data_IF_512120820349
#
_entry.id   IF_512120820349
#
_cell.length_a   1.000
_cell.length_b   1.000
_cell.length_c   1.000
_cell.angle_alpha   90.00
_cell.angle_beta   90.00
_cell.angle_gamma   90.00
#
_symmetry.space_group_name_H-M   'P 1'
#
loop_
_entity.id
_entity.type
_entity.pdbx_description
1 polymer ?
#
# COMPACT_ATOMS: atom_id res chain seq x y z
N UNK A 1 -24.88 7.46 -46.08
CA UNK A 1 -25.50 7.10 -44.47
C UNK A 1 -24.79 5.27 -43.99
N UNK A 2 -25.70 4.31 -45.24
CA UNK A 2 -25.51 3.33 -44.97
C UNK A 2 -23.87 2.61 -44.14
N UNK A 3 -23.00 3.28 -44.80
CA UNK A 3 -21.48 3.17 -44.56
C UNK A 3 -20.87 3.76 -43.23
N UNK A 4 -21.95 4.76 -42.82
CA UNK A 4 -21.33 5.27 -41.85
C UNK A 4 -21.98 4.34 -40.64
N UNK A 5 -23.13 4.05 -40.84
CA UNK A 5 -23.88 2.99 -39.99
C UNK A 5 -23.51 1.75 -39.82
N UNK A 6 -22.47 0.90 -40.55
CA UNK A 6 -22.23 0.18 -40.06
C UNK A 6 -20.43 -0.18 -39.67
N UNK A 7 -19.80 0.94 -40.13
CA UNK A 7 -18.54 1.55 -39.10
C UNK A 7 -19.01 1.75 -37.62
N UNK A 8 -20.02 2.59 -37.31
CA UNK A 8 -20.14 2.98 -35.89
C UNK A 8 -20.40 1.27 -35.33
N UNK A 9 -21.26 0.49 -35.97
CA UNK A 9 -21.89 -1.06 -35.53
C UNK A 9 -20.09 -1.60 -35.61
N UNK A 10 -19.53 -1.49 -36.30
CA UNK A 10 -18.18 -2.41 -36.06
C UNK A 10 -17.45 -1.65 -34.81
N UNK A 11 -17.41 -0.56 -34.82
CA UNK A 11 -16.61 0.13 -33.82
C UNK A 11 -16.91 -0.33 -32.51
N UNK A 12 -18.27 -0.93 -31.94
CA UNK A 12 -19.32 -0.95 -31.34
C UNK A 12 -18.54 -2.70 -30.54
N UNK A 13 -18.55 -2.88 -31.56
CA UNK A 13 -17.98 -4.40 -31.79
C UNK A 13 -16.89 -5.09 -31.26
N UNK A 14 -16.35 -3.92 -31.60
CA UNK A 14 -14.58 -4.30 -31.74
C UNK A 14 -14.20 -3.11 -30.52
N UNK A 15 -14.84 -2.60 -29.47
CA UNK A 15 -14.64 -2.11 -27.97
C UNK A 15 -14.75 -3.27 -27.17
N UNK A 16 -13.27 -3.94 -26.82
CA UNK A 16 -12.27 -5.22 -26.43
C UNK A 16 -12.99 -4.01 -24.86
N UNK A 17 -13.25 -5.34 -24.02
CA UNK A 17 -13.63 -5.30 -22.21
C UNK A 17 -12.39 -5.10 -21.86
N UNK A 18 -12.19 -4.24 -21.40
CA UNK A 18 -10.49 -3.96 -20.33
C UNK A 18 -11.32 -3.85 -18.62
N UNK A 19 -10.34 -5.06 -18.56
CA UNK A 19 -10.92 -5.49 -16.98
C UNK A 19 -9.90 -5.23 -16.19
N UNK A 20 -9.73 -4.96 -15.28
CA UNK A 20 -8.41 -4.55 -14.29
C UNK A 20 -8.27 -5.01 -12.68
N UNK A 21 -7.37 -5.96 -12.78
CA UNK A 21 -7.05 -6.97 -11.74
C UNK A 21 -6.38 -6.33 -10.26
N UNK A 22 -5.67 -5.06 -11.36
CA UNK A 22 -4.84 -5.04 -9.93
C UNK A 22 -5.59 -3.25 -9.41
N UNK A 23 -4.83 -3.41 -7.98
CA UNK A 23 -5.52 -1.74 -7.26
C UNK A 23 -5.34 -1.43 -5.89
N UNK A 24 -5.62 0.16 -5.62
CA UNK A 24 -5.40 0.09 -4.00
C UNK A 24 -6.75 -0.06 -3.78
N UNK A 25 -6.98 -0.98 -2.48
CA UNK A 25 -8.43 -1.11 -2.05
C UNK A 25 -8.68 -0.57 -0.26
N UNK A 26 -10.08 -0.08 -0.63
CA UNK A 26 -9.87 0.02 1.30
C UNK A 26 -9.88 -1.23 1.84
N UNK A 27 -9.33 -1.46 2.88
CA UNK A 27 -8.69 -2.69 3.84
C UNK A 27 -9.96 -2.81 4.37
N UNK A 28 -10.68 -2.10 4.98
CA UNK A 28 -13.04 -2.46 5.69
C UNK A 28 -13.11 -3.20 4.82
N UNK A 29 -13.61 -3.21 3.24
CA UNK A 29 -13.78 -4.02 2.35
C UNK A 29 -12.90 -5.44 1.69
N UNK A 30 -12.04 -5.92 2.42
CA UNK A 30 -11.23 -6.57 1.85
C UNK A 30 -11.78 -8.29 1.77
N UNK A 31 -12.64 -8.20 3.02
CA UNK A 31 -13.52 -9.15 3.38
C UNK A 31 -14.62 -9.60 2.19
N UNK A 32 -15.26 -8.11 1.26
CA UNK A 32 -16.02 -8.26 0.28
C UNK A 32 -15.63 -8.56 -1.48
N UNK A 33 -14.63 -7.73 -0.83
CA UNK A 33 -14.07 -7.93 -2.42
C UNK A 33 -12.59 -8.39 -2.95
N UNK A 34 -11.60 -8.53 -1.78
CA UNK A 34 -10.53 -8.72 -2.36
C UNK A 34 -10.14 -10.45 -2.02
N UNK A 35 -10.25 -11.11 -0.72
CA UNK A 35 -9.83 -12.55 0.40
C UNK A 35 -9.82 -13.38 -0.75
N UNK A 36 -11.12 -13.31 -1.69
CA UNK A 36 -11.31 -14.98 -2.09
C UNK A 36 -9.44 -14.85 -3.08
N UNK A 37 -9.76 -13.76 -3.96
CA UNK A 37 -8.31 -13.84 -5.06
C UNK A 37 -7.28 -13.62 -4.46
N UNK A 38 -6.96 -12.90 -3.00
CA UNK A 38 -5.73 -13.36 -2.24
C UNK A 38 -5.16 -14.89 -1.57
N UNK A 39 -6.73 -15.48 -1.32
CA UNK A 39 -6.61 -16.79 -0.73
C UNK A 39 -5.82 -17.39 -2.07
N UNK A 40 -6.66 -17.23 -3.35
CA UNK A 40 -6.58 -17.93 -4.76
C UNK A 40 -4.52 -17.73 -5.34
N UNK A 41 -4.23 -16.77 -4.74
CA UNK A 41 -2.48 -16.18 -4.42
C UNK A 41 -2.09 -16.82 -3.69
N UNK A 42 -2.31 -17.26 -2.75
CA UNK A 42 -1.67 -17.70 -1.73
C UNK A 42 -1.43 -17.46 -0.50
N UNK A 43 -2.49 -16.11 -0.17
CA UNK A 43 -2.52 -16.28 0.62
C UNK A 43 -3.02 -16.70 2.42
N UNK A 44 -2.75 -16.91 2.74
CA UNK A 44 -2.83 -18.13 4.42
C UNK A 44 -3.89 -17.19 5.06
N UNK A 45 -3.69 -15.46 5.28
CA UNK A 45 -4.35 -15.42 6.44
C UNK A 45 -5.63 -14.70 5.93
N UNK A 46 -7.08 -14.61 7.15
CA UNK A 46 -8.70 -14.72 7.14
C UNK A 46 -8.46 -12.94 6.78
N UNK A 47 -9.55 -12.51 6.39
CA UNK A 47 -10.25 -11.23 6.15
C UNK A 47 -9.94 -10.29 7.38
N UNK A 48 -10.33 -10.83 8.45
CA UNK A 48 -10.64 -10.22 9.71
C UNK A 48 -9.06 -10.33 10.71
N UNK A 49 -8.24 -10.96 10.29
CA UNK A 49 -6.87 -10.89 10.11
C UNK A 49 -6.04 -9.65 9.73
N UNK A 50 -6.95 -9.09 8.62
CA UNK A 50 -5.68 -8.25 8.02
C UNK A 50 -6.56 -6.56 8.67
N UNK A 51 -7.79 -6.80 8.50
CA UNK A 51 -8.92 -5.55 9.08
C UNK A 51 -9.61 -6.18 9.77
N UNK A 52 -10.11 -5.79 11.17
CA UNK A 52 -11.10 -6.15 11.98
C UNK A 52 -11.31 -4.44 12.72
N UNK A 53 -12.56 -4.31 12.91
CA UNK A 53 -13.10 -3.17 13.93
C UNK A 53 -13.09 -3.53 15.45
N UNK A 54 -13.39 -4.80 15.39
CA UNK A 54 -13.64 -5.45 16.66
C UNK A 54 -12.72 -5.74 17.69
N UNK A 55 -11.48 -6.35 16.74
CA UNK A 55 -10.32 -6.68 17.49
C UNK A 55 -9.21 -6.21 16.73
N UNK A 56 -7.97 -6.53 17.49
CA UNK A 56 -6.51 -6.59 16.79
C UNK A 56 -6.43 -6.89 15.31
N UNK A 57 -6.03 -6.73 14.71
CA UNK A 57 -5.80 -7.10 13.42
C UNK A 57 -4.25 -6.14 12.70
N UNK A 58 -4.08 -6.78 11.34
CA UNK A 58 -2.28 -6.13 10.83
C UNK A 58 -2.57 -4.61 10.46
N UNK A 59 -3.75 -3.70 10.22
CA UNK A 59 -3.80 -2.56 10.33
C UNK A 59 -3.56 -1.57 11.70
N UNK A 60 -3.27 -2.49 12.82
CA UNK A 60 -3.13 -1.73 14.22
C UNK A 60 -1.54 -1.50 14.16
N UNK A 61 -0.80 -2.64 13.30
CA UNK A 61 0.90 -2.20 13.14
C UNK A 61 1.40 -1.57 11.94
N UNK A 62 0.36 -0.81 10.73
CA UNK A 62 0.19 -0.02 10.06
C UNK A 62 0.19 1.76 10.30
N UNK A 63 1.07 2.19 10.32
CA UNK A 63 0.95 3.68 10.94
C UNK A 63 1.64 4.76 9.64
N UNK A 64 0.87 5.81 9.64
CA UNK A 64 1.12 7.01 8.48
C UNK A 64 1.73 7.74 9.34
N UNK A 65 3.41 8.25 8.31
CA UNK A 65 4.44 9.24 9.01
C UNK A 65 4.15 10.62 8.30
N UNK A 66 4.81 11.70 8.57
CA UNK A 66 5.08 12.86 8.06
C UNK A 66 3.51 13.48 7.74
N UNK A 67 2.17 13.17 8.18
CA UNK A 67 1.05 13.67 7.99
C UNK A 67 0.08 12.64 6.59
N UNK A 68 0.61 11.92 6.99
CA UNK A 68 0.34 10.64 5.74
C UNK A 68 1.45 10.91 4.19
N UNK A 69 2.60 11.43 4.48
CA UNK A 69 3.69 11.40 3.42
C UNK A 69 4.39 10.20 3.01
N UNK A 70 4.79 9.61 4.32
CA UNK A 70 5.24 8.01 4.16
C UNK A 70 4.56 6.85 5.36
N UNK A 71 4.90 5.98 5.12
CA UNK A 71 4.51 4.92 5.95
C UNK A 71 5.32 4.07 6.46
N UNK A 72 4.93 3.52 7.73
CA UNK A 72 5.87 2.61 8.56
C UNK A 72 4.98 1.77 9.13
N UNK A 73 5.49 1.09 9.71
CA UNK A 73 5.51 -0.39 10.43
C UNK A 73 6.06 -0.64 11.69
N UNK A 74 4.98 -1.35 12.77
CA UNK A 74 5.54 -1.75 14.34
C UNK A 74 6.19 -3.06 13.93
N UNK A 75 7.38 -3.31 14.55
CA UNK A 75 7.73 -4.54 14.72
C UNK A 75 8.39 -4.75 15.60
N UNK A 76 8.02 -3.95 16.89
CA UNK A 76 7.95 -4.28 18.33
C UNK A 76 7.11 -3.99 18.91
N UNK A 77 6.81 -5.12 20.15
CA UNK A 77 6.05 -4.72 21.28
C UNK A 77 6.37 -3.60 22.36
N UNK A 78 7.12 -2.88 22.24
CA UNK A 78 8.26 -1.56 22.75
C UNK A 78 8.22 -0.36 22.11
N UNK A 79 7.13 -0.68 21.16
CA UNK A 79 6.93 0.51 19.67
C UNK A 79 8.31 0.98 18.78
N UNK A 80 8.66 0.03 18.91
CA UNK A 80 9.91 0.28 17.30
C UNK A 80 9.60 0.49 15.98
N UNK A 81 10.11 1.38 15.07
CA UNK A 81 9.14 1.44 14.00
C UNK A 81 10.14 1.23 12.87
N UNK A 82 9.31 0.76 11.65
CA UNK A 82 10.33 0.73 10.63
C UNK A 82 9.53 1.47 9.46
N UNK A 83 10.51 2.42 8.74
CA UNK A 83 10.22 2.98 7.46
C UNK A 83 11.40 3.00 6.51
N UNK A 84 11.13 3.28 5.50
CA UNK A 84 12.63 4.03 4.43
C UNK A 84 13.11 4.80 4.94
N UNK A 85 14.69 4.71 4.59
CA UNK A 85 15.64 5.89 4.29
C UNK A 85 14.98 6.85 4.48
N UNK A 86 14.68 7.17 3.01
CA UNK A 86 14.11 8.65 2.07
C UNK A 86 13.07 9.25 3.45
N UNK A 87 11.86 8.43 3.84
CA UNK A 87 11.26 8.77 4.95
C UNK A 87 12.00 9.81 6.05
N UNK A 88 12.68 8.48 7.02
CA UNK A 88 13.40 9.43 7.49
C UNK A 88 14.36 10.48 7.79
N UNK A 89 14.83 10.80 6.31
CA UNK A 89 16.07 11.05 5.53
C UNK A 89 16.38 13.04 6.35
N UNK A 90 15.22 13.77 6.63
CA UNK A 90 15.08 14.74 7.01
C UNK A 90 14.97 14.65 8.75
N UNK A 91 15.17 13.46 9.33
CA UNK A 91 15.78 13.91 10.71
C UNK A 91 16.88 13.23 11.22
N UNK A 92 17.80 12.37 10.00
CA UNK A 92 18.99 12.15 10.02
C UNK A 92 19.86 13.28 9.89
N UNK A 93 19.13 14.15 8.76
CA UNK A 93 19.98 15.07 8.14
C UNK A 93 19.86 16.02 9.14
N UNK A 94 18.87 16.37 10.20
CA UNK A 94 18.75 17.48 10.95
C UNK A 94 19.52 17.07 12.13
N UNK A 95 20.13 15.88 12.46
CA UNK A 95 21.02 15.46 13.51
C UNK A 95 22.21 15.24 13.38
N UNK A 96 22.60 15.46 11.70
CA UNK A 96 24.08 15.04 11.25
C UNK A 96 24.66 16.41 11.56
N UNK A 97 26.43 16.48 11.83
CA UNK A 97 27.24 17.47 11.49
C UNK A 97 28.34 16.89 10.73
N UNK A 98 29.11 18.38 11.13
CA UNK A 98 30.55 17.91 10.11
C UNK A 98 31.55 16.80 11.04
N UNK A 99 31.00 16.91 12.42
CA UNK A 99 31.88 15.82 13.05
C UNK A 99 31.34 14.67 13.75
N UNK A 100 29.70 14.80 13.34
CA UNK A 100 29.50 13.55 12.97
C UNK A 100 28.35 13.45 11.47
N UNK A 101 28.31 12.91 10.39
CA UNK A 101 28.15 12.99 9.55
C UNK A 101 27.10 11.43 9.58
N UNK A 102 26.15 11.49 10.35
CA UNK A 102 25.15 10.21 10.34
C UNK A 102 24.31 10.06 8.49
N UNK A 103 24.50 10.99 7.93
CA UNK A 103 23.57 10.93 6.28
C UNK A 103 24.46 9.55 5.52
N UNK A 104 26.06 10.09 6.10
CA UNK A 104 26.94 9.09 5.61
C UNK A 104 27.43 7.81 6.52
N UNK A 105 27.86 8.00 7.29
CA UNK A 105 27.94 6.85 8.80
C UNK A 105 27.17 5.90 8.92
N UNK A 106 25.77 6.02 9.00
CA UNK A 106 24.68 5.83 9.48
C UNK A 106 24.84 6.47 10.85
N UNK A 107 23.71 5.91 11.38
CA UNK A 107 23.28 6.05 13.09
C UNK A 107 23.07 4.42 14.09
N UNK A 108 22.91 3.67 15.15
CA UNK A 108 22.51 3.28 15.80
C UNK A 108 22.72 3.79 17.43
N UNK A 109 21.23 3.41 17.91
CA UNK A 109 21.33 3.95 19.63
C UNK A 109 21.67 2.77 20.48
#
# INVERSE_FOLDING_TARGET
MRKLNLVILLTVLFSGWAVADEGMWLPSLVHRLNINDMKKMGLELSAEEIYSINGSSLKDAVVALDRGGCTAELVSKDGLLLTNHHCGYGEIQKHSSVEHDYLRDGFWA
#
